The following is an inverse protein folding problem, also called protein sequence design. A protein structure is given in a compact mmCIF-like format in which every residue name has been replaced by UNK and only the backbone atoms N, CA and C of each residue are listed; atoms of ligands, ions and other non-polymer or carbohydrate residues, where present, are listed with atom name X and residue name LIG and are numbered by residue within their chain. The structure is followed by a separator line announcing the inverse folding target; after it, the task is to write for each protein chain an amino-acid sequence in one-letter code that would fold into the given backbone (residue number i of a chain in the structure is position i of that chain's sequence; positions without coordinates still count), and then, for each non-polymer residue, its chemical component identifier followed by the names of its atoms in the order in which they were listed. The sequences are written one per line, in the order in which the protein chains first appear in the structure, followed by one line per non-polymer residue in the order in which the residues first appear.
data_IF_478416868312
#
_entry.id   IF_478416868312
#
_cell.length_a   1.000
_cell.length_b   1.000
_cell.length_c   1.000
_cell.angle_alpha   90.00
_cell.angle_beta   90.00
_cell.angle_gamma   90.00
#
_symmetry.space_group_name_H-M   'P 1'
#
loop_
_entity.id
_entity.type
_entity.pdbx_description
1 polymer ?
#
# COMPACT_ATOMS: atom_id res chain seq x y z
N UNK A 1 40.30 -30.03 33.47
CA UNK A 1 40.05 -28.92 33.82
C UNK A 1 38.38 -28.44 34.08
N UNK A 2 38.16 -27.93 34.96
CA UNK A 2 36.63 -27.86 35.59
C UNK A 2 35.56 -28.32 35.00
N UNK A 3 35.08 -29.24 36.27
CA UNK A 3 33.33 -29.48 36.27
C UNK A 3 32.55 -28.11 36.82
N UNK A 4 31.68 -27.37 35.67
CA UNK A 4 30.22 -27.71 37.17
C UNK A 4 28.88 -27.71 35.91
N UNK A 5 27.99 -28.70 36.65
CA UNK A 5 26.36 -28.62 36.11
C UNK A 5 25.78 -27.35 36.79
N UNK A 6 24.38 -27.22 36.30
CA UNK A 6 23.04 -26.19 36.56
C UNK A 6 23.35 -24.80 36.68
N UNK A 7 22.03 -24.31 35.94
CA UNK A 7 21.07 -23.79 36.72
C UNK A 7 20.14 -23.56 35.68
N UNK A 8 18.50 -23.65 36.30
CA UNK A 8 17.53 -23.00 35.75
C UNK A 8 17.15 -21.74 36.41
N UNK A 9 16.97 -20.85 35.31
CA UNK A 9 15.87 -19.80 36.27
C UNK A 9 15.91 -18.58 34.91
N UNK A 10 15.01 -17.82 35.45
CA UNK A 10 13.17 -17.38 35.56
C UNK A 10 12.74 -16.64 34.70
N UNK A 11 11.73 -16.29 34.91
CA UNK A 11 11.18 -15.17 34.42
C UNK A 11 11.51 -13.89 34.39
N UNK A 12 11.73 -13.21 32.65
CA UNK A 12 11.76 -12.07 32.63
C UNK A 12 10.70 -11.32 33.09
N UNK A 13 10.53 -10.55 34.32
CA UNK A 13 9.93 -10.12 34.59
C UNK A 13 9.34 -8.25 34.05
N UNK A 14 8.38 -8.85 33.70
CA UNK A 14 7.57 -6.93 33.16
C UNK A 14 7.20 -6.01 34.44
N UNK A 15 7.99 -4.81 34.34
CA UNK A 15 7.17 -3.99 35.55
C UNK A 15 7.75 -2.56 35.13
N UNK A 16 7.32 -1.95 34.04
CA UNK A 16 6.59 -0.44 33.94
C UNK A 16 8.26 0.28 34.84
N UNK A 17 8.63 1.60 34.20
CA UNK A 17 8.23 2.62 34.06
C UNK A 17 8.18 3.67 33.42
N UNK A 18 7.16 4.51 32.95
CA UNK A 18 7.06 5.80 32.63
C UNK A 18 8.17 6.48 31.81
N UNK A 19 7.45 6.93 30.51
CA UNK A 19 7.01 8.38 29.93
C UNK A 19 8.43 9.40 29.16
N UNK A 20 8.33 9.84 28.14
CA UNK A 20 7.34 11.52 28.04
C UNK A 20 6.60 11.47 26.50
N UNK A 21 5.66 11.87 26.56
CA UNK A 21 4.74 12.82 25.89
C UNK A 21 5.61 12.25 24.66
N UNK A 22 5.18 11.25 23.75
CA UNK A 22 4.86 11.73 21.94
C UNK A 22 3.35 12.88 22.24
N UNK A 23 3.66 13.68 22.06
CA UNK A 23 2.45 14.70 21.69
C UNK A 23 1.53 13.93 20.50
N UNK A 24 0.45 13.60 20.80
CA UNK A 24 -0.27 13.43 19.65
C UNK A 24 -0.87 14.95 19.18
N UNK A 25 0.01 14.76 17.58
CA UNK A 25 -0.74 15.98 17.21
C UNK A 25 -2.23 16.12 17.54
N UNK A 26 -2.49 17.47 17.99
CA UNK A 26 -3.73 17.81 18.66
C UNK A 26 -4.92 17.91 17.52
N UNK A 27 -5.91 17.09 17.20
CA UNK A 27 -7.20 16.76 16.54
C UNK A 27 -7.68 18.25 16.48
N UNK A 28 -7.40 19.43 16.80
CA UNK A 28 -7.94 20.43 16.44
C UNK A 28 -7.29 21.68 15.50
N UNK A 29 -6.85 20.90 14.06
CA UNK A 29 -6.54 22.11 12.84
C UNK A 29 -7.14 20.92 11.99
N UNK A 30 -8.55 21.00 12.27
CA UNK A 30 -9.94 20.41 11.48
C UNK A 30 -10.65 21.97 10.48
N UNK A 31 -9.68 22.10 10.37
CA UNK A 31 -10.74 23.98 9.50
C UNK A 31 -9.85 24.20 8.14
N UNK A 32 -10.51 23.47 7.62
CA UNK A 32 -10.21 23.84 5.55
C UNK A 32 -10.52 22.23 4.98
N UNK A 33 -11.03 21.32 5.26
CA UNK A 33 -11.33 20.52 4.05
C UNK A 33 -12.99 20.41 3.58
N UNK A 34 -12.67 20.92 2.45
CA UNK A 34 -14.25 21.14 1.87
C UNK A 34 -14.85 19.75 0.76
N UNK A 35 -15.16 18.92 1.20
CA UNK A 35 -15.75 18.11 1.27
C UNK A 35 -15.24 16.68 1.02
N UNK A 36 -15.21 16.17 2.33
CA UNK A 36 -14.60 14.18 2.15
C UNK A 36 -15.10 13.46 1.12
N UNK A 37 -15.47 14.12 -0.63
CA UNK A 37 -16.29 13.71 -1.43
C UNK A 37 -14.92 13.31 -2.12
N UNK A 38 -13.86 12.14 -1.70
CA UNK A 38 -12.86 11.67 -2.33
C UNK A 38 -13.37 11.95 -3.52
N UNK A 39 -12.53 12.31 -4.58
CA UNK A 39 -12.82 12.45 -6.05
C UNK A 39 -13.39 10.86 -6.33
N UNK A 40 -14.40 10.45 -7.40
CA UNK A 40 -14.25 9.41 -7.24
C UNK A 40 -13.57 8.84 -8.69
N UNK A 41 -13.24 7.74 -7.58
CA UNK A 41 -11.97 6.64 -7.81
C UNK A 41 -12.00 6.26 -9.17
N UNK A 42 -10.98 6.89 -10.12
CA UNK A 42 -11.42 6.60 -11.43
C UNK A 42 -11.10 5.05 -11.74
N UNK A 43 -11.65 3.97 -12.44
CA UNK A 43 -11.28 2.69 -12.65
C UNK A 43 -10.92 2.34 -13.90
N UNK A 44 -10.23 1.67 -14.15
CA UNK A 44 -9.74 1.37 -15.14
C UNK A 44 -9.82 -0.60 -15.35
N UNK A 45 -9.91 -0.79 -17.13
CA UNK A 45 -10.21 -2.20 -17.13
C UNK A 45 -8.44 -2.66 -18.20
N UNK A 46 -7.98 -3.43 -17.63
CA UNK A 46 -6.82 -3.26 -18.80
C UNK A 46 -7.19 -4.54 -19.93
N UNK A 47 -6.72 -3.99 -21.32
CA UNK A 47 -6.42 -4.26 -22.75
C UNK A 47 -5.09 -5.09 -22.78
N UNK A 48 -4.27 -4.48 -22.91
CA UNK A 48 -3.23 -5.52 -22.93
C UNK A 48 -2.11 -6.37 -21.93
N UNK A 49 -1.75 -7.00 -22.04
CA UNK A 49 -0.48 -7.55 -21.00
C UNK A 49 0.58 -6.73 -20.94
N UNK A 50 1.04 -6.28 -19.70
CA UNK A 50 2.28 -5.72 -19.16
C UNK A 50 3.24 -5.98 -18.35
N UNK A 51 4.53 -6.41 -19.07
CA UNK A 51 5.82 -7.13 -17.67
C UNK A 51 6.08 -6.05 -17.04
N UNK A 52 6.44 -5.98 -16.00
CA UNK A 52 7.51 -4.73 -15.27
C UNK A 52 8.48 -4.64 -15.66
N UNK A 53 9.39 -3.76 -16.18
CA UNK A 53 10.66 -3.55 -16.14
C UNK A 53 11.67 -2.67 -15.11
N UNK A 54 10.63 -2.31 -14.51
CA UNK A 54 11.42 -1.49 -13.30
C UNK A 54 10.46 -1.68 -12.18
N UNK A 55 11.34 -2.03 -11.04
CA UNK A 55 10.38 -2.69 -9.76
C UNK A 55 8.96 -1.69 -9.04
N UNK A 56 8.91 -0.62 -9.60
CA UNK A 56 7.62 0.41 -9.17
C UNK A 56 6.41 0.44 -10.44
N UNK A 57 6.73 -0.38 -11.33
CA UNK A 57 5.88 -0.43 -11.95
C UNK A 57 5.12 -1.62 -11.54
N UNK A 58 3.39 -2.13 -11.74
CA UNK A 58 2.68 -2.85 -11.86
C UNK A 58 2.62 -3.65 -12.68
N UNK A 59 2.99 -5.09 -12.79
CA UNK A 59 2.17 -6.30 -13.61
C UNK A 59 0.98 -5.89 -14.06
N UNK A 60 0.47 -6.12 -15.02
CA UNK A 60 -0.99 -6.28 -15.18
C UNK A 60 -1.16 -7.34 -16.58
N UNK A 61 -2.48 -7.71 -16.37
CA UNK A 61 -3.12 -8.82 -17.35
C UNK A 61 -4.71 -8.16 -17.84
N UNK A 62 -4.70 -8.50 -19.30
CA UNK A 62 -6.05 -8.72 -19.43
C UNK A 62 -7.20 -8.91 -18.89
N UNK A 63 -8.39 -7.95 -19.02
CA UNK A 63 -9.23 -8.44 -18.15
C UNK A 63 -8.95 -7.70 -16.31
N UNK A 64 -8.26 -7.35 -15.66
CA UNK A 64 -7.45 -6.94 -14.59
C UNK A 64 -8.50 -5.46 -14.14
N UNK A 65 -9.22 -4.73 -13.24
CA UNK A 65 -9.40 -3.93 -12.90
C UNK A 65 -8.34 -3.40 -12.13
N UNK A 66 -8.30 -2.01 -12.17
CA UNK A 66 -7.12 -0.82 -11.45
C UNK A 66 -8.05 0.42 -10.82
N UNK A 67 -7.96 0.59 -10.00
CA UNK A 67 -8.09 1.75 -9.53
C UNK A 67 -7.10 3.04 -9.65
N UNK A 68 -7.35 4.12 -10.43
CA UNK A 68 -6.29 4.82 -10.49
C UNK A 68 -6.14 5.87 -9.73
N UNK A 69 -5.35 6.03 -9.27
CA UNK A 69 -5.01 6.85 -7.97
C UNK A 69 -4.63 8.52 -8.83
N UNK A 70 -3.44 7.85 -10.19
CA UNK A 70 -2.74 9.30 -10.75
C UNK A 70 -2.94 9.12 -12.43
N UNK A 71 -2.86 9.79 -13.20
CA UNK A 71 -2.59 10.28 -14.55
C UNK A 71 -1.81 11.20 -14.70
N UNK A 72 -0.20 10.47 -14.77
CA UNK A 72 1.11 11.58 -14.89
C UNK A 72 0.90 11.77 -16.21
N UNK A 73 1.22 13.39 -16.69
CA UNK A 73 1.26 14.38 -17.97
C UNK A 73 2.46 13.41 -18.73
N UNK A 74 3.08 12.53 -18.92
CA UNK A 74 3.95 11.33 -19.21
C UNK A 74 2.85 10.33 -20.29
N UNK A 75 1.45 10.11 -19.93
CA UNK A 75 0.69 8.84 -19.86
C UNK A 75 1.37 7.54 -19.46
N UNK A 76 1.51 7.56 -18.72
CA UNK A 76 1.68 6.33 -17.32
C UNK A 76 0.64 6.97 -16.08
N UNK A 77 -0.03 6.01 -15.51
CA UNK A 77 -0.87 6.30 -14.38
C UNK A 77 -0.16 5.48 -13.26
N UNK A 78 -0.85 5.85 -11.97
CA UNK A 78 -0.52 5.19 -10.89
C UNK A 78 -2.00 4.32 -10.30
N UNK A 79 -1.96 3.23 -9.83
CA UNK A 79 -3.14 2.40 -9.89
C UNK A 79 -2.33 1.60 -8.51
N UNK A 80 -3.80 1.03 -8.52
CA UNK A 80 -3.76 0.31 -7.55
C UNK A 80 -4.70 -1.22 -7.93
N UNK A 81 -4.06 -2.73 -7.95
CA UNK A 81 -5.12 -3.76 -9.15
C UNK A 81 -6.33 -3.99 -7.64
N UNK A 82 -7.56 -4.09 -8.26
CA UNK A 82 -8.36 -5.05 -7.95
C UNK A 82 -8.12 -6.35 -7.21
N UNK A 83 -8.51 -7.14 -6.34
CA UNK A 83 -8.11 -8.27 -5.64
C UNK A 83 -8.41 -9.34 -6.99
N UNK A 84 -7.43 -9.70 -8.23
CA UNK A 84 -7.63 -10.48 -8.94
C UNK A 84 -7.58 -12.42 -8.83
N UNK A 85 -7.93 -12.73 -9.40
CA UNK A 85 -8.07 -14.01 -9.31
C UNK A 85 -6.41 -14.94 -9.47
N UNK A 86 -5.49 -14.04 -10.12
CA UNK A 86 -4.43 -14.70 -10.08
C UNK A 86 -3.43 -14.64 -9.27
N UNK A 87 -3.51 -13.50 -8.02
CA UNK A 87 -2.71 -13.18 -6.79
C UNK A 87 -3.63 -12.51 -5.64
N UNK A 88 -3.37 -13.19 -4.52
CA UNK A 88 -4.11 -12.78 -3.68
C UNK A 88 -3.20 -11.85 -2.76
N UNK A 89 -2.41 -10.92 -3.40
CA UNK A 89 -1.44 -9.83 -2.26
C UNK A 89 -2.09 -9.11 -3.49
N UNK A 90 -2.17 -8.06 -2.85
CA UNK A 90 -2.94 -6.15 -3.27
C UNK A 90 -1.21 -5.78 -3.73
N UNK A 91 -1.38 -5.69 -4.88
CA UNK A 91 -0.42 -5.28 -5.66
C UNK A 91 -0.20 -3.17 -6.30
N UNK A 92 0.37 -2.88 -6.41
CA UNK A 92 0.52 -1.03 -6.98
C UNK A 92 1.54 -0.64 -7.40
N UNK A 93 1.05 0.23 -8.37
CA UNK A 93 2.97 0.14 -9.25
C UNK A 93 2.30 1.43 -10.02
N UNK A 94 3.16 1.67 -11.18
CA UNK A 94 3.17 2.34 -12.42
C UNK A 94 3.07 1.85 -13.26
N UNK A 95 1.97 1.98 -14.71
CA UNK A 95 1.71 1.28 -15.72
C UNK A 95 1.48 1.94 -16.91
N UNK A 96 1.87 1.47 -18.33
CA UNK A 96 1.53 2.18 -19.52
C UNK A 96 0.09 2.95 -19.52
N UNK A 97 -0.69 4.06 -19.64
CA UNK A 97 -2.01 4.52 -19.57
C UNK A 97 -2.99 3.76 -21.02
N UNK A 98 -2.38 3.55 -22.14
CA UNK A 98 -2.22 3.63 -23.46
C UNK A 98 -2.77 1.68 -23.26
N UNK A 99 -2.56 1.31 -22.25
CA UNK A 99 -2.66 -0.58 -22.19
C UNK A 99 -4.42 -0.26 -21.60
N UNK A 100 -5.14 0.49 -20.68
CA UNK A 100 -6.37 0.17 -20.28
C UNK A 100 -7.41 1.03 -21.58
N UNK A 101 -8.71 0.65 -20.58
CA UNK A 101 -9.73 1.87 -21.03
C UNK A 101 -10.39 1.82 -19.91
N UNK A 102 -10.39 3.50 -19.94
CA UNK A 102 -10.93 3.83 -18.21
C UNK A 102 -12.86 3.20 -18.64
N UNK A 103 -12.91 3.35 -17.09
CA UNK A 103 -14.41 2.86 -16.82
C UNK A 103 -15.20 4.60 -16.29
N UNK A 104 -16.28 4.26 -17.34
CA UNK A 104 -17.02 5.45 -16.87
C UNK A 104 -18.35 5.39 -15.87
#
# INVERSE_FOLDING_TARGET
IFSKKSHQNERAQISKQNSPDLEEPSVEQISIIPDLSLPPMRKCQVLYDYIPQNPDELEIHVGDIINIIEMCDDGWYCGMMEKSNHDNKMKFGTFPGNYVKLLS
#
